data_IF_090951473589
#
_entry.id   IF_090951473589
#
_cell.length_a   1.000
_cell.length_b   1.000
_cell.length_c   1.000
_cell.angle_alpha   90.00
_cell.angle_beta   90.00
_cell.angle_gamma   90.00
#
_symmetry.space_group_name_H-M   'P 1'
#
loop_
_entity.id
_entity.type
_entity.pdbx_description
1 polymer ?
#
# COMPACT_ATOMS: atom_id res chain seq x y z
N UNK A 1 -1.68 4.65 14.56
CA UNK A 1 -0.36 4.08 13.94
C UNK A 1 0.55 4.83 12.88
N UNK A 2 1.83 4.64 12.95
CA UNK A 2 2.64 5.60 12.13
C UNK A 2 2.96 5.26 10.42
N UNK A 3 2.10 5.96 9.76
CA UNK A 3 2.18 5.74 8.49
C UNK A 3 3.46 6.30 7.74
N UNK A 4 4.10 4.79 7.06
CA UNK A 4 4.91 4.35 6.33
C UNK A 4 4.70 3.91 4.85
N UNK A 5 5.05 5.37 3.65
CA UNK A 5 4.78 5.12 2.59
C UNK A 5 6.16 5.13 1.90
N UNK A 6 5.92 3.95 0.72
CA UNK A 6 7.09 3.68 0.08
C UNK A 6 6.76 3.96 -1.31
N UNK A 7 8.06 4.97 -1.66
CA UNK A 7 7.63 6.20 -3.36
C UNK A 7 7.50 5.31 -4.39
N UNK A 8 7.15 5.52 -5.33
CA UNK A 8 7.23 4.69 -6.08
C UNK A 8 7.05 6.33 -7.70
N UNK A 9 8.45 5.89 -8.01
CA UNK A 9 8.78 7.35 -9.13
C UNK A 9 8.84 7.22 -10.41
N UNK A 10 8.05 5.05 -10.72
CA UNK A 10 7.88 4.97 -11.94
C UNK A 10 6.85 5.99 -12.94
N UNK A 11 7.58 6.59 -14.01
CA UNK A 11 6.72 7.50 -14.81
C UNK A 11 5.68 6.46 -15.48
N UNK A 12 3.84 6.59 -15.69
CA UNK A 12 3.46 6.06 -16.34
C UNK A 12 2.86 6.59 -17.73
N UNK A 13 3.07 5.69 -18.63
CA UNK A 13 2.58 6.76 -20.03
C UNK A 13 1.18 5.96 -20.15
N UNK A 14 0.37 7.42 -21.02
CA UNK A 14 1.07 7.94 -21.77
C UNK A 14 1.45 9.88 -20.63
N UNK A 15 0.68 9.61 -19.64
CA UNK A 15 0.69 10.19 -19.09
C UNK A 15 2.15 11.35 -18.27
N UNK A 16 3.09 10.69 -18.59
CA UNK A 16 4.19 10.74 -18.29
C UNK A 16 4.86 11.64 -16.73
N UNK A 17 3.78 10.78 -15.76
CA UNK A 17 3.98 11.24 -14.27
C UNK A 17 3.67 10.20 -13.21
N UNK A 18 3.87 9.99 -11.99
CA UNK A 18 4.40 9.07 -11.15
C UNK A 18 2.66 8.66 -10.73
N UNK A 19 2.38 7.13 -10.57
CA UNK A 19 1.14 6.87 -9.98
C UNK A 19 0.63 7.68 -8.73
N UNK A 20 1.32 8.28 -8.19
CA UNK A 20 0.56 8.77 -7.24
C UNK A 20 -0.25 10.13 -7.66
N UNK A 21 0.27 10.44 -8.70
CA UNK A 21 -0.23 12.17 -9.13
C UNK A 21 -1.37 11.93 -9.95
N UNK A 22 -1.73 10.71 -10.52
CA UNK A 22 -3.02 10.61 -11.10
C UNK A 22 -4.01 10.00 -10.74
N UNK A 23 -4.91 10.66 -11.11
CA UNK A 23 -6.61 11.02 -10.37
C UNK A 23 -7.20 9.32 -10.76
N UNK A 24 -7.95 9.32 -9.65
CA UNK A 24 -9.03 8.25 -9.51
C UNK A 24 -10.08 8.76 -9.56
N UNK A 25 -11.19 8.94 -10.54
CA UNK A 25 -11.82 9.93 -10.45
C UNK A 25 -11.42 11.51 -10.36
N UNK A 26 -11.88 12.09 -9.58
CA UNK A 26 -12.00 13.17 -9.75
C UNK A 26 -10.60 14.19 -8.61
N UNK A 27 -9.79 12.98 -8.07
CA UNK A 27 -8.61 13.08 -6.94
C UNK A 27 -7.58 12.49 -7.53
N UNK A 28 -6.29 13.29 -7.11
CA UNK A 28 -5.29 12.14 -6.71
C UNK A 28 -5.24 11.28 -6.61
N UNK A 29 -4.21 10.25 -6.47
CA UNK A 29 -4.34 8.78 -5.98
C UNK A 29 -4.13 9.43 -4.30
N UNK A 30 -2.66 10.06 -3.94
CA UNK A 30 -1.84 10.09 -2.93
C UNK A 30 -3.16 10.61 -1.82
N UNK A 31 -4.09 11.72 -2.36
CA UNK A 31 -4.77 12.23 -1.51
C UNK A 31 -6.00 11.93 -1.27
N UNK A 32 -6.16 10.25 -2.28
CA UNK A 32 -7.20 9.19 -1.84
C UNK A 32 -6.87 8.61 -0.62
N UNK A 33 -5.79 8.55 -0.47
CA UNK A 33 -5.24 7.63 0.16
C UNK A 33 -5.07 7.82 1.67
N UNK A 34 -4.47 9.39 1.86
CA UNK A 34 -4.40 10.00 2.49
C UNK A 34 -5.60 10.27 3.70
N UNK A 35 -6.99 10.59 2.53
CA UNK A 35 -8.30 10.78 3.11
C UNK A 35 -8.83 9.56 3.95
N UNK A 36 -7.92 8.00 3.45
CA UNK A 36 -8.84 6.63 4.07
C UNK A 36 -8.11 6.23 5.28
N UNK A 37 -6.72 6.94 5.38
CA UNK A 37 -5.70 6.50 6.21
C UNK A 37 -5.45 7.50 7.48
N UNK A 38 -6.11 8.66 7.36
CA UNK A 38 -5.99 9.82 8.42
C UNK A 38 -6.80 9.36 9.76
N UNK A 39 -7.83 7.75 9.49
CA UNK A 39 -8.26 8.19 10.18
C UNK A 39 -7.77 6.70 11.25
N UNK A 40 -6.76 6.68 10.61
CA UNK A 40 -6.11 5.09 11.24
C UNK A 40 -3.80 5.62 11.67
N UNK A 41 -4.10 7.00 11.02
CA UNK A 41 -2.48 7.23 11.22
C UNK A 41 -2.60 8.40 12.29
N UNK A 42 -0.96 8.63 12.66
CA UNK A 42 -1.22 10.39 13.32
C UNK A 42 0.19 10.56 12.93
N UNK A 43 1.03 9.98 12.06
CA UNK A 43 2.48 10.57 12.05
C UNK A 43 2.37 10.00 11.02
N UNK A 44 3.10 10.70 9.45
CA UNK A 44 3.41 10.13 8.02
C UNK A 44 4.50 9.96 7.76
N UNK A 45 5.60 9.41 7.31
CA UNK A 45 6.94 9.05 6.95
C UNK A 45 7.17 8.14 5.45
N UNK A 46 7.98 9.10 4.54
CA UNK A 46 7.80 8.95 3.57
C UNK A 46 9.62 8.41 2.62
N UNK A 47 9.85 6.94 2.28
CA UNK A 47 11.03 6.47 1.91
C UNK A 47 10.70 5.94 0.79
N UNK A 48 12.07 5.91 0.05
CA UNK A 48 12.34 5.68 -1.59
C UNK A 48 11.94 3.50 -1.39
N UNK A 49 11.94 3.01 -0.43
CA UNK A 49 11.90 1.85 -0.25
C UNK A 49 11.53 0.93 1.21
N UNK A 50 11.34 -0.39 0.93
CA UNK A 50 11.66 -0.71 2.30
C UNK A 50 12.84 -1.13 2.93
N UNK A 51 13.93 -1.15 2.54
CA UNK A 51 15.15 -2.11 3.30
C UNK A 51 15.98 -0.49 3.44
N UNK A 52 15.46 0.77 3.17
CA UNK A 52 15.91 1.99 3.75
C UNK A 52 15.35 2.47 5.04
N UNK A 53 13.66 2.31 5.12
CA UNK A 53 12.74 2.48 5.79
C UNK A 53 13.19 1.27 7.22
N UNK A 54 13.77 0.20 6.71
CA UNK A 54 14.01 -0.41 8.10
C UNK A 54 15.89 0.43 8.84
N UNK A 55 16.45 0.70 7.81
CA UNK A 55 17.49 1.55 8.71
C UNK A 55 17.58 2.51 9.53
N UNK A 56 16.07 3.12 9.34
CA UNK A 56 15.75 4.38 10.41
C UNK A 56 14.78 4.25 10.84
N UNK A 57 13.17 3.41 10.64
CA UNK A 57 12.66 2.79 12.12
C UNK A 57 13.00 1.44 12.51
N UNK A 58 13.39 2.34 13.68
CA UNK A 58 14.01 1.25 14.81
C UNK A 58 12.93 1.42 16.00
N UNK A 59 12.28 1.99 15.78
CA UNK A 59 11.47 2.92 17.39
C UNK A 59 10.11 1.58 17.05
N UNK A 60 9.73 0.50 18.42
CA UNK A 60 8.84 -0.41 18.38
C UNK A 60 7.50 0.07 18.32
N UNK A 61 7.10 0.85 17.12
CA UNK A 61 5.75 1.44 17.22
C UNK A 61 5.14 1.04 15.72
N UNK A 62 3.30 0.82 16.19
CA UNK A 62 3.00 0.41 15.18
C UNK A 62 2.56 1.33 13.92
N UNK A 63 2.85 0.52 12.82
CA UNK A 63 3.37 0.73 11.64
C UNK A 63 2.28 0.12 10.35
N UNK A 64 1.85 1.28 9.51
CA UNK A 64 1.38 0.77 8.16
C UNK A 64 2.17 1.22 7.42
N UNK A 65 2.50 0.23 6.48
CA UNK A 65 2.92 0.27 5.29
C UNK A 65 2.54 -0.16 3.77
N UNK A 66 2.72 1.17 2.94
CA UNK A 66 2.08 0.70 1.84
C UNK A 66 3.05 1.21 0.83
N UNK A 67 2.48 1.12 -0.48
CA UNK A 67 3.06 1.70 -1.90
C UNK A 67 2.51 3.21 -1.93
N UNK A 68 2.96 4.33 -2.16
CA UNK A 68 1.94 5.41 -3.35
C UNK A 68 1.52 5.04 -4.48
N UNK A 69 1.59 4.10 -4.67
CA UNK A 69 1.14 3.34 -6.63
C UNK A 69 -0.11 2.71 -6.42
N UNK A 70 -0.64 2.42 -5.18
CA UNK A 70 -1.55 1.09 -5.03
C UNK A 70 -2.62 2.14 -4.82
N UNK A 71 -3.47 1.53 -5.65
CA UNK A 71 -5.48 1.67 -4.67
C UNK A 71 -5.58 0.49 -4.19
N UNK A 72 -6.62 1.60 -3.12
CA UNK A 72 -7.29 0.36 -2.34
C UNK A 72 -8.58 1.27 -1.57
N UNK A 73 -9.34 0.66 -0.95
CA UNK A 73 -10.64 1.51 -0.61
C UNK A 73 -10.85 1.34 0.75
N UNK A 74 -11.73 1.91 1.41
CA UNK A 74 -11.79 2.10 2.85
C UNK A 74 -12.36 1.21 3.16
N UNK A 75 -12.67 0.10 2.95
CA UNK A 75 -13.40 -1.55 3.13
C UNK A 75 -12.30 -2.46 3.31
N UNK A 76 -11.26 -2.47 2.84
CA UNK A 76 -10.10 -2.95 2.42
C UNK A 76 -8.82 -2.37 3.66
N UNK A 77 -8.96 -1.35 3.49
CA UNK A 77 -7.72 -0.85 4.82
C UNK A 77 -8.72 -1.14 6.26
N UNK A 78 -10.18 -0.97 6.88
CA UNK A 78 -10.31 -1.27 7.41
C UNK A 78 -10.15 -2.68 8.21
N UNK A 79 -10.66 -3.44 7.38
CA UNK A 79 -10.32 -5.49 7.53
C UNK A 79 -9.33 -5.24 7.69
N UNK A 80 -8.30 -4.49 6.69
CA UNK A 80 -7.03 -5.24 6.98
C UNK A 80 -6.26 -4.66 8.42
N UNK A 81 -6.09 -3.57 8.54
CA UNK A 81 -5.77 -2.89 9.91
C UNK A 81 -6.68 -3.43 11.11
N UNK A 82 -7.98 -3.76 11.21
CA UNK A 82 -8.50 -4.40 12.37
C UNK A 82 -7.74 -6.05 12.59
N UNK A 83 -7.51 -6.68 11.57
CA UNK A 83 -6.81 -8.13 11.62
C UNK A 83 -5.64 -7.97 12.45
N UNK A 84 -4.85 -7.01 11.79
CA UNK A 84 -3.69 -6.71 12.21
C UNK A 84 -3.61 -6.37 13.64
N UNK A 85 -4.49 -5.81 14.35
CA UNK A 85 -4.99 -5.60 15.71
C UNK A 85 -5.18 -6.47 16.51
N UNK A 86 -6.12 -7.24 15.94
CA UNK A 86 -6.71 -8.52 16.44
C UNK A 86 -5.84 -9.61 16.65
N UNK A 87 -4.55 -9.48 15.82
CA UNK A 87 -3.47 -10.64 15.57
C UNK A 87 -2.06 -10.37 16.51
N UNK A 88 -2.20 -9.34 17.01
CA UNK A 88 -1.27 -8.55 17.65
C UNK A 88 0.38 -9.04 17.13
N UNK A 89 0.50 -9.21 15.88
CA UNK A 89 1.44 -9.32 14.97
C UNK A 89 1.78 -8.75 13.63
N UNK A 90 2.53 -8.43 12.71
CA UNK A 90 2.83 -7.93 11.47
C UNK A 90 1.99 -9.03 10.76
N UNK A 91 1.15 -8.17 9.51
CA UNK A 91 0.15 -8.80 8.66
C UNK A 91 0.61 -8.32 7.46
N UNK A 92 0.67 -9.12 6.36
CA UNK A 92 1.01 -8.59 4.80
C UNK A 92 -0.40 -8.75 4.03
N UNK A 93 -0.70 -8.15 3.35
CA UNK A 93 -1.84 -8.49 2.35
C UNK A 93 -1.52 -9.58 1.09
N UNK A 94 -2.62 -10.96 1.21
CA UNK A 94 -1.95 -12.23 0.34
C UNK A 94 -3.29 -11.71 -0.65
N UNK A 95 -3.20 -12.54 -1.70
CA UNK A 95 -4.07 -13.63 -2.21
C UNK A 95 -3.51 -14.89 -2.48
N UNK A 96 -5.63 -15.52 -2.53
CA UNK A 96 -5.40 -16.85 -3.19
C UNK A 96 -4.55 -17.28 -4.08
N UNK A 97 -3.60 -18.02 -4.54
CA UNK A 97 -3.37 -17.99 -5.66
C UNK A 97 -4.18 -18.68 -7.01
N UNK A 98 -5.20 -19.18 -6.40
CA UNK A 98 -6.54 -19.58 -7.44
C UNK A 98 -7.69 -18.58 -7.39
N UNK A 99 -7.37 -17.53 -6.96
CA UNK A 99 -8.36 -16.38 -7.33
C UNK A 99 -8.90 -16.05 -8.61
N UNK A 100 -9.81 -16.20 -8.74
CA UNK A 100 -10.40 -15.80 -10.55
C UNK A 100 -10.11 -14.22 -10.49
N UNK A 101 -10.45 -13.31 -9.71
CA UNK A 101 -10.39 -12.11 -9.97
C UNK A 101 -8.61 -11.44 -10.40
N UNK A 102 -7.81 -12.36 -9.50
CA UNK A 102 -6.64 -12.15 -9.00
C UNK A 102 -5.80 -12.45 -10.34
N UNK A 103 -6.04 -13.74 -10.81
CA UNK A 103 -5.32 -14.21 -12.01
C UNK A 103 -5.59 -13.73 -13.15
N UNK A 104 -7.12 -13.70 -13.54
CA UNK A 104 -7.70 -12.94 -14.78
C UNK A 104 -7.47 -11.70 -15.17
N UNK A 105 -7.50 -10.82 -14.25
CA UNK A 105 -7.65 -9.06 -14.13
C UNK A 105 -6.17 -8.53 -13.65
N UNK A 106 -5.68 -8.93 -12.59
CA UNK A 106 -4.82 -8.32 -11.95
C UNK A 106 -3.05 -9.02 -12.07
N UNK A 107 -3.26 -10.45 -11.66
CA UNK A 107 -1.94 -10.54 -12.47
C UNK A 107 -0.85 -10.65 -13.62
N UNK A 108 -1.98 -10.35 -14.49
CA UNK A 108 -1.32 -10.06 -16.47
C UNK A 108 -1.11 -8.51 -15.84
N UNK A 109 -1.38 -7.48 -15.65
CA UNK A 109 -1.19 -6.19 -15.22
C UNK A 109 0.07 -5.93 -13.94
N UNK A 110 -0.01 -6.52 -12.68
CA UNK A 110 1.20 -6.20 -12.35
C UNK A 110 2.22 -6.53 -11.97
N UNK A 111 3.17 -6.00 -11.65
CA UNK A 111 4.56 -6.65 -11.74
C UNK A 111 5.24 -6.22 -10.27
N UNK A 112 4.71 -5.79 -9.25
CA UNK A 112 4.38 -6.16 -7.82
C UNK A 112 3.85 -7.17 -7.12
N UNK A 113 3.30 -8.59 -7.58
CA UNK A 113 2.75 -9.03 -7.06
C UNK A 113 4.31 -10.25 -7.38
N UNK A 114 4.48 -11.06 -6.06
CA UNK A 114 5.51 -12.15 -5.97
C UNK A 114 4.53 -13.70 -5.41
N UNK A 115 4.90 -14.47 -6.02
CA UNK A 115 4.26 -15.82 -5.12
C UNK A 115 5.09 -16.08 -3.94
N UNK A 116 4.89 -15.95 -3.18
CA UNK A 116 5.68 -16.50 -1.68
C UNK A 116 5.37 -17.26 -0.43
N UNK A 117 6.07 -18.43 -0.69
CA UNK A 117 5.79 -19.86 -0.12
C UNK A 117 4.95 -20.77 -1.60
N UNK A 118 4.29 -21.80 -0.86
CA UNK A 118 4.05 -22.85 -1.83
C UNK A 118 2.13 -22.94 -2.49
#
# INVERSE_FOLDING_TARGET
MRRIILTETTQIAPFNEPARDLRVQNKPLWLWQRDILAEHTTEEREYPNWQFAQTIENEPVECLVHRDNLFFNRELVNEFISRGQEGGKPIRLAFRVDDPAIVQHVKPLASSLFRQGD
#
